data_IF_532124492694
#
_entry.id   IF_532124492694
#
_cell.length_a   1.000
_cell.length_b   1.000
_cell.length_c   1.000
_cell.angle_alpha   90.00
_cell.angle_beta   90.00
_cell.angle_gamma   90.00
#
_symmetry.space_group_name_H-M   'P 1'
#
loop_
_entity.id
_entity.type
_entity.pdbx_description
1 polymer ?
#
# COMPACT_ATOMS: atom_id res chain seq x y z
N UNK A 1 2.17 30.10 8.70
CA UNK A 1 2.28 28.66 9.36
C UNK A 1 0.92 28.05 8.45
N UNK A 2 1.07 27.61 7.28
CA UNK A 2 -0.13 26.95 6.42
C UNK A 2 -1.18 26.11 7.14
N UNK A 3 -2.47 26.62 7.69
CA UNK A 3 -3.63 25.78 8.00
C UNK A 3 -3.88 24.54 7.10
N UNK A 4 -4.47 23.74 7.21
CA UNK A 4 -4.58 22.06 6.55
C UNK A 4 -6.31 22.58 5.82
N UNK A 5 -7.08 24.15 5.86
CA UNK A 5 -7.36 24.65 4.39
C UNK A 5 -6.92 24.33 3.20
N UNK A 6 -5.70 25.21 3.21
CA UNK A 6 -4.95 25.54 2.15
C UNK A 6 -4.85 24.56 0.78
N UNK A 7 -5.43 25.33 0.16
CA UNK A 7 -5.34 24.30 -1.40
C UNK A 7 -3.99 23.48 -1.76
N UNK A 8 -3.13 23.54 -1.31
CA UNK A 8 -1.52 22.77 -2.15
C UNK A 8 -1.67 21.44 -0.63
N UNK A 9 -2.31 22.05 0.37
CA UNK A 9 -2.18 20.63 1.55
C UNK A 9 -3.27 19.65 1.02
N UNK A 10 -3.86 19.87 0.78
CA UNK A 10 -5.63 19.02 0.17
C UNK A 10 -4.73 18.09 -1.58
N UNK A 11 -4.20 18.92 -2.22
CA UNK A 11 -3.75 18.49 -3.12
C UNK A 11 -2.65 17.57 -2.87
N UNK A 12 -1.50 17.21 -2.06
CA UNK A 12 -1.02 16.65 -1.74
C UNK A 12 -0.81 15.60 -0.68
N UNK A 13 -1.87 15.70 0.04
CA UNK A 13 -2.88 14.83 0.69
C UNK A 13 -3.77 13.98 0.13
N UNK A 14 -4.12 14.23 -0.98
CA UNK A 14 -5.40 13.54 -1.82
C UNK A 14 -5.91 11.84 -1.47
N UNK A 15 -6.40 11.36 -1.92
CA UNK A 15 -7.00 9.45 -1.32
C UNK A 15 -5.99 9.40 -0.27
N UNK A 16 -5.49 10.13 0.98
CA UNK A 16 -4.72 9.79 1.84
C UNK A 16 -6.02 9.65 3.18
N UNK A 17 -5.41 8.51 3.97
CA UNK A 17 -6.10 8.73 5.00
C UNK A 17 -6.99 9.64 5.80
N UNK A 18 -6.42 10.55 5.76
CA UNK A 18 -7.24 12.29 6.31
C UNK A 18 -8.13 12.86 5.18
N UNK A 19 -8.69 11.98 4.04
CA UNK A 19 -9.54 11.87 3.78
C UNK A 19 -11.38 10.91 4.12
N UNK A 20 -10.49 10.06 5.36
CA UNK A 20 -11.58 9.16 5.80
C UNK A 20 -12.17 9.73 6.77
N UNK A 21 -13.45 10.32 7.49
CA UNK A 21 -14.42 10.07 7.94
C UNK A 21 -13.99 10.08 9.36
N UNK A 22 -13.33 9.28 9.71
CA UNK A 22 -12.97 8.76 11.41
C UNK A 22 -11.46 9.74 11.65
N UNK A 23 -11.07 9.66 10.86
CA UNK A 23 -9.74 10.72 10.86
C UNK A 23 -9.85 11.85 10.62
N UNK A 24 -11.00 12.75 10.97
CA UNK A 24 -11.79 13.54 10.73
C UNK A 24 -12.00 14.13 12.14
N UNK A 25 -12.63 12.84 12.86
CA UNK A 25 -13.75 13.33 13.71
C UNK A 25 -11.97 12.83 15.18
N UNK A 26 -11.35 11.98 15.20
CA UNK A 26 -10.23 11.51 16.04
C UNK A 26 -9.15 11.55 15.70
N UNK A 27 -8.07 11.75 16.58
CA UNK A 27 -6.41 11.72 16.42
C UNK A 27 -6.00 10.27 16.46
N UNK A 28 -5.42 9.82 15.39
CA UNK A 28 -5.10 8.31 15.21
C UNK A 28 -3.30 8.55 15.13
N UNK A 29 -2.85 7.05 15.87
CA UNK A 29 -1.44 6.72 16.46
C UNK A 29 -1.04 6.26 14.67
N UNK A 30 -0.68 7.33 14.02
CA UNK A 30 0.16 7.13 12.66
C UNK A 30 0.96 5.86 12.91
N UNK A 31 1.74 5.74 13.71
CA UNK A 31 2.90 4.65 13.91
C UNK A 31 2.29 3.31 13.69
N UNK A 32 1.43 3.04 14.57
CA UNK A 32 0.38 1.90 14.87
C UNK A 32 -0.23 1.56 13.59
N UNK A 33 -0.65 2.42 12.93
CA UNK A 33 -1.92 2.22 11.25
C UNK A 33 -0.79 1.52 10.70
N UNK A 34 0.52 2.12 10.20
CA UNK A 34 1.29 1.89 8.98
C UNK A 34 1.78 0.54 9.30
N UNK A 35 2.19 0.10 10.62
CA UNK A 35 2.23 -1.43 11.40
C UNK A 35 1.88 -2.04 10.73
N UNK A 36 0.29 -2.05 11.72
CA UNK A 36 -0.78 -3.14 11.35
C UNK A 36 -1.41 -3.07 9.84
N UNK A 37 -0.90 -1.68 8.69
CA UNK A 37 -0.99 -2.22 7.28
C UNK A 37 -0.13 -3.19 6.45
N UNK A 38 0.82 -2.99 6.93
CA UNK A 38 2.45 -3.56 6.57
C UNK A 38 2.81 -2.48 5.47
N UNK A 39 2.46 -1.28 5.88
CA UNK A 39 3.22 -0.52 4.51
C UNK A 39 4.53 -0.11 5.43
N UNK A 40 5.33 0.38 4.55
CA UNK A 40 6.30 1.00 5.12
C UNK A 40 6.48 2.25 5.74
N UNK A 41 5.50 3.18 5.60
CA UNK A 41 5.12 4.86 5.81
C UNK A 41 3.75 5.21 5.47
N UNK A 42 3.11 5.84 6.47
CA UNK A 42 1.51 6.47 6.19
C UNK A 42 1.69 6.84 4.78
N UNK A 43 1.97 7.73 4.25
CA UNK A 43 1.79 7.89 2.91
C UNK A 43 1.76 7.34 2.00
N UNK A 44 2.11 5.98 2.36
CA UNK A 44 1.90 4.75 1.24
C UNK A 44 0.78 4.19 1.28
N UNK A 45 -0.13 4.48 2.56
CA UNK A 45 -1.32 3.82 2.59
C UNK A 45 -2.05 4.60 1.93
N UNK A 46 -3.31 4.16 0.74
CA UNK A 46 -4.17 5.25 -0.03
C UNK A 46 -5.43 4.98 1.41
N UNK A 47 -6.37 5.70 1.29
CA UNK A 47 -8.26 5.43 1.47
C UNK A 47 -8.71 4.62 1.14
N UNK A 48 -8.48 3.83 -0.61
CA UNK A 48 -9.03 2.90 -1.15
C UNK A 48 -8.63 1.52 -0.27
N UNK A 49 -7.84 1.76 0.52
CA UNK A 49 -6.95 0.58 1.14
C UNK A 49 -7.46 0.09 2.65
N UNK A 50 -8.24 1.54 3.05
CA UNK A 50 -8.60 1.49 4.20
C UNK A 50 -10.48 1.12 4.17
N UNK A 51 -10.99 0.63 4.93
CA UNK A 51 -12.58 0.31 4.93
C UNK A 51 -13.34 0.48 6.44
N UNK A 52 -14.30 1.44 6.71
CA UNK A 52 -15.06 1.71 7.79
C UNK A 52 -15.83 0.45 7.77
N UNK A 53 -16.22 -0.95 8.15
CA UNK A 53 -17.47 -1.76 7.60
C UNK A 53 -18.02 -1.82 9.14
N UNK A 54 -19.67 -1.42 8.58
CA UNK A 54 -20.49 -1.47 10.11
C UNK A 54 -20.74 -2.55 10.92
N UNK A 55 -20.37 -3.48 10.38
CA UNK A 55 -20.59 -4.87 10.78
C UNK A 55 -19.24 -4.91 11.82
N UNK A 56 -18.34 -3.85 12.39
CA UNK A 56 -17.45 -3.86 13.61
C UNK A 56 -17.81 -3.12 14.81
N UNK A 57 -18.86 -2.38 14.35
CA UNK A 57 -19.95 -1.35 15.59
C UNK A 57 -20.61 -2.10 15.74
N UNK A 58 -21.48 -3.48 14.88
CA UNK A 58 -22.51 -4.06 15.25
C UNK A 58 -21.98 -5.10 16.24
N UNK A 59 -20.93 -5.90 16.03
CA UNK A 59 -20.40 -6.56 16.62
C UNK A 59 -19.66 -6.01 18.03
N UNK A 60 -19.86 -5.10 18.18
CA UNK A 60 -18.75 -4.33 19.42
C UNK A 60 -19.87 -4.59 20.66
N UNK A 61 -21.04 -3.80 19.69
CA UNK A 61 -22.75 -3.78 20.50
C UNK A 61 -23.44 -5.22 20.52
N UNK A 62 -23.25 -6.37 19.86
CA UNK A 62 -23.39 -7.45 20.66
C UNK A 62 -22.91 -8.43 21.43
N UNK A 63 -24.05 -8.81 21.94
CA UNK A 63 -23.87 -10.42 23.30
C UNK A 63 -23.18 -11.65 22.00
N UNK A 64 -22.96 -11.41 20.93
CA UNK A 64 -22.27 -12.83 20.23
C UNK A 64 -21.14 -13.03 21.18
N UNK A 65 -21.12 -14.83 21.24
CA UNK A 65 -19.76 -15.48 21.68
C UNK A 65 -19.23 -15.95 20.81
N UNK A 66 -17.64 -16.45 20.83
CA UNK A 66 -17.12 -16.57 19.93
C UNK A 66 -17.26 -17.79 18.87
N UNK A 67 -18.04 -18.64 19.91
CA UNK A 67 -18.77 -19.79 18.30
C UNK A 67 -19.60 -19.25 17.97
N UNK A 68 -20.65 -18.53 18.26
CA UNK A 68 -21.90 -17.99 17.33
C UNK A 68 -21.56 -17.21 16.38
N UNK A 69 -20.11 -16.36 16.33
CA UNK A 69 -19.43 -15.70 15.42
C UNK A 69 -19.31 -16.57 14.24
N UNK A 70 -18.21 -17.62 14.71
CA UNK A 70 -17.99 -18.93 13.76
C UNK A 70 -19.27 -19.60 13.03
N UNK A 71 -20.45 -19.28 13.62
CA UNK A 71 -21.53 -19.94 12.63
C UNK A 71 -21.89 -19.01 11.63
N UNK A 72 -22.43 -19.76 10.23
CA UNK A 72 -22.72 -18.96 9.27
C UNK A 72 -24.14 -18.50 9.48
N UNK A 73 -24.08 -17.47 10.85
CA UNK A 73 -25.57 -16.92 10.99
C UNK A 73 -25.32 -15.68 10.74
N UNK A 74 -26.19 -14.65 11.04
CA UNK A 74 -26.56 -13.09 10.50
C UNK A 74 -25.23 -12.05 10.09
N UNK A 75 -24.79 -12.25 11.64
CA UNK A 75 -22.85 -11.50 12.09
C UNK A 75 -21.99 -12.19 11.31
N UNK A 76 -21.91 -13.84 11.86
CA UNK A 76 -21.05 -14.68 10.68
C UNK A 76 -20.76 -14.24 9.22
N UNK A 77 -22.21 -14.00 8.95
CA UNK A 77 -22.03 -14.23 7.15
C UNK A 77 -21.51 -12.14 7.03
N UNK A 78 -21.56 -11.07 7.93
CA UNK A 78 -21.13 -9.83 7.62
C UNK A 78 -19.95 -9.83 7.55
N UNK A 79 -19.52 -10.75 8.94
CA UNK A 79 -17.84 -10.85 8.92
C UNK A 79 -17.18 -11.67 7.57
N UNK A 80 -17.96 -12.73 7.30
CA UNK A 80 -17.31 -13.39 5.58
C UNK A 80 -17.39 -12.68 4.74
N UNK A 81 -18.71 -12.05 4.27
CA UNK A 81 -18.63 -10.89 3.20
C UNK A 81 -17.87 -9.53 3.51
N UNK A 82 -17.26 -9.04 4.64
CA UNK A 82 -16.87 -8.13 4.86
C UNK A 82 -14.88 -8.66 4.41
N UNK A 83 -14.74 -9.81 4.91
CA UNK A 83 -13.23 -10.42 4.76
C UNK A 83 -13.20 -10.66 3.42
N UNK A 84 -13.91 -11.64 2.50
CA UNK A 84 -14.22 -11.72 1.00
C UNK A 84 -14.19 -10.43 0.68
N UNK A 85 -14.93 -9.12 0.70
CA UNK A 85 -14.46 -8.10 -0.30
C UNK A 85 -13.12 -7.43 -0.04
N UNK A 86 -12.81 -7.19 1.60
CA UNK A 86 -11.56 -6.72 1.75
C UNK A 86 -10.20 -7.51 0.81
N UNK A 87 -10.32 -8.91 1.07
CA UNK A 87 -9.14 -9.30 0.85
C UNK A 87 -9.09 -9.54 -0.98
N UNK A 88 -10.43 -9.54 -1.60
CA UNK A 88 -10.54 -9.28 -3.71
C UNK A 88 -10.40 -7.59 -3.33
N UNK A 89 -10.84 -6.84 -2.97
CA UNK A 89 -10.26 -5.42 -3.41
C UNK A 89 -8.94 -4.88 -2.81
N UNK A 90 -7.98 -5.98 -1.87
CA UNK A 90 -6.53 -5.36 -1.18
C UNK A 90 -7.11 -4.64 -0.61
N UNK A 91 -7.97 -4.43 0.93
CA UNK A 91 -7.70 -3.88 1.79
C UNK A 91 -6.96 -3.96 2.85
N UNK A 92 -6.16 -3.15 3.54
CA UNK A 92 -5.20 -3.52 4.33
C UNK A 92 -5.56 -2.93 5.51
N UNK A 93 -6.51 -2.77 5.98
CA UNK A 93 -6.55 -2.13 7.11
C UNK A 93 -8.85 -1.97 7.04
N UNK A 94 -8.94 -2.45 8.94
CA UNK A 94 -10.68 -1.57 8.71
C UNK A 94 -10.22 -0.89 10.09
N UNK A 95 -11.02 0.11 10.13
CA UNK A 95 -11.07 1.25 10.89
C UNK A 95 -12.42 1.34 11.72
N UNK A 96 -12.61 1.12 12.79
CA UNK A 96 -14.29 1.77 13.52
C UNK A 96 -14.19 2.52 14.75
N UNK A 97 -15.49 3.15 14.96
CA UNK A 97 -15.50 4.14 15.90
C UNK A 97 -16.09 3.06 16.93
N UNK A 98 -15.70 2.68 18.62
CA UNK A 98 -16.56 1.92 19.28
C UNK A 98 -16.09 2.64 20.51
N UNK A 99 -17.15 2.19 21.70
CA UNK A 99 -17.14 2.61 22.82
C UNK A 99 -15.76 2.25 23.24
N UNK A 100 -15.35 2.74 24.14
CA UNK A 100 -14.27 2.23 25.34
C UNK A 100 -13.97 0.99 25.89
N UNK A 101 -15.14 -0.08 25.85
CA UNK A 101 -15.16 -1.44 26.53
C UNK A 101 -15.05 -2.36 25.38
N UNK A 102 -15.50 -2.07 23.98
CA UNK A 102 -15.28 -2.66 22.89
C UNK A 102 -14.29 -3.91 22.56
N UNK A 103 -13.05 -2.69 22.83
CA UNK A 103 -11.66 -3.32 22.48
C UNK A 103 -11.21 -4.90 22.88
N UNK A 104 -12.03 -4.85 24.62
CA UNK A 104 -11.42 -6.03 25.34
C UNK A 104 -12.72 -7.10 24.64
N UNK A 105 -13.86 -7.28 24.75
CA UNK A 105 -14.65 -7.53 23.88
C UNK A 105 -14.65 -8.06 22.43
N UNK A 106 -13.90 -7.50 21.68
CA UNK A 106 -13.66 -7.68 20.42
C UNK A 106 -12.39 -8.81 20.31
N UNK A 107 -11.33 -8.43 21.12
CA UNK A 107 -9.91 -9.27 21.21
C UNK A 107 -10.91 -10.60 22.04
N UNK A 108 -11.84 -10.90 22.81
CA UNK A 108 -12.05 -11.85 22.95
C UNK A 108 -12.58 -12.66 22.19
N UNK A 109 -13.48 -12.13 21.24
CA UNK A 109 -14.25 -12.38 20.04
C UNK A 109 -13.03 -13.20 18.94
N UNK A 110 -12.15 -12.12 18.45
CA UNK A 110 -11.86 -12.46 17.36
C UNK A 110 -10.57 -13.08 17.61
N UNK A 111 -9.77 -13.19 18.86
CA UNK A 111 -8.27 -13.10 19.14
C UNK A 111 -7.26 -12.32 19.90
N UNK A 112 -6.28 -12.72 19.87
CA UNK A 112 -5.30 -11.88 20.76
C UNK A 112 -4.36 -11.82 19.72
N UNK A 113 -3.82 -9.92 19.59
CA UNK A 113 -3.23 -9.29 18.37
C UNK A 113 -3.65 -8.98 17.06
N UNK A 114 -5.07 -9.22 16.89
CA UNK A 114 -5.88 -8.82 16.04
C UNK A 114 -6.40 -7.49 16.48
N UNK A 115 -7.03 -7.16 17.38
CA UNK A 115 -7.61 -5.92 17.70
C UNK A 115 -6.60 -5.02 18.20
N UNK A 116 -6.34 -3.88 17.37
CA UNK A 116 -5.03 -2.46 17.96
C UNK A 116 -6.28 -1.48 18.20
N UNK A 117 -6.04 -0.39 19.46
CA UNK A 117 -6.60 0.69 19.89
C UNK A 117 -5.52 1.74 18.84
N UNK A 118 -6.10 2.28 18.07
CA UNK A 118 -5.05 3.60 17.33
C UNK A 118 -5.29 4.57 17.79
N UNK A 119 -6.76 5.05 18.52
CA UNK A 119 -6.79 6.40 18.99
C UNK A 119 -6.10 7.27 20.14
N UNK A 120 -5.26 7.82 19.44
CA UNK A 120 -4.58 8.94 20.73
C UNK A 120 -5.48 9.30 21.39
N UNK A 121 -5.37 9.47 23.03
CA UNK A 121 -6.00 9.57 24.06
C UNK A 121 -6.60 10.59 24.00
N UNK A 122 -8.39 11.11 24.15
CA UNK A 122 -8.59 12.21 23.45
C UNK A 122 -8.42 13.27 24.56
N UNK A 123 -8.93 14.57 24.07
CA UNK A 123 -9.14 15.32 25.31
C UNK A 123 -9.77 15.21 26.59
N UNK A 124 -9.72 15.78 27.53
CA UNK A 124 -9.97 15.17 29.25
C UNK A 124 -11.97 15.17 28.48
N UNK A 125 -12.52 14.78 29.60
CA UNK A 125 -13.98 14.07 29.82
C UNK A 125 -14.48 15.49 29.01
N UNK A 126 -15.40 15.71 27.66
CA UNK A 126 -16.47 16.80 27.23
C UNK A 126 -17.86 16.19 27.99
N UNK A 127 -17.80 17.11 29.09
CA UNK A 127 -19.23 16.90 29.85
C UNK A 127 -20.53 17.89 28.71
N UNK A 128 -21.31 16.47 28.45
CA UNK A 128 -22.16 17.26 27.55
C UNK A 128 -23.47 16.24 28.84
N UNK A 129 -24.42 17.12 28.74
CA UNK A 129 -25.48 16.63 29.39
C UNK A 129 -25.57 15.70 30.73
N UNK A 130 -24.48 16.48 31.59
CA UNK A 130 -24.66 15.84 32.90
C UNK A 130 -23.70 14.47 33.77
N UNK A 131 -23.69 13.30 32.07
CA UNK A 131 -23.12 12.08 32.55
C UNK A 131 -22.03 11.97 32.16
N UNK A 132 -20.54 12.23 32.37
CA UNK A 132 -19.43 11.71 32.01
C UNK A 132 -19.04 10.54 30.72
N UNK A 133 -19.55 11.19 29.23
CA UNK A 133 -19.73 9.92 28.71
C UNK A 133 -17.70 9.47 28.67
N UNK A 134 -17.21 8.27 28.54
CA UNK A 134 -15.92 8.38 27.58
C UNK A 134 -15.75 8.36 26.88
N UNK A 135 -15.23 8.76 26.13
CA UNK A 135 -14.67 8.88 24.41
C UNK A 135 -14.55 7.95 23.09
N UNK A 136 -15.41 7.69 22.59
CA UNK A 136 -15.28 6.38 21.60
C UNK A 136 -13.91 6.51 21.35
N UNK A 137 -13.51 5.55 21.31
CA UNK A 137 -11.79 4.90 20.97
C UNK A 137 -11.91 4.16 19.60
N UNK A 138 -11.09 4.68 18.59
CA UNK A 138 -10.63 4.28 17.36
C UNK A 138 -10.22 2.75 17.09
N UNK A 139 -10.33 1.64 16.90
CA UNK A 139 -9.76 0.01 16.37
C UNK A 139 -9.34 0.24 15.15
N UNK A 140 -8.06 -0.42 15.16
CA UNK A 140 -7.89 -1.05 14.01
C UNK A 140 -7.95 -2.80 13.93
N UNK A 141 -8.22 -3.21 12.65
CA UNK A 141 -7.90 -4.80 12.42
C UNK A 141 -7.43 -5.12 11.05
N UNK A 142 -6.55 -5.50 11.17
CA UNK A 142 -6.05 -6.08 9.61
C UNK A 142 -6.52 -6.97 9.16
N UNK A 143 -7.23 -7.26 7.95
CA UNK A 143 -7.90 -8.54 7.30
C UNK A 143 -7.14 -9.65 7.48
N UNK A 144 -5.73 -8.95 6.83
CA UNK A 144 -4.88 -10.40 6.46
C UNK A 144 -4.51 -10.97 8.02
N UNK A 145 -4.15 -10.24 9.34
CA UNK A 145 -4.16 -10.72 10.86
C UNK A 145 -5.28 -11.28 11.12
N UNK A 146 -6.63 -10.72 10.83
CA UNK A 146 -8.05 -12.20 11.43
C UNK A 146 -8.06 -13.64 10.40
N UNK A 147 -7.40 -13.11 9.30
CA UNK A 147 -7.47 -14.64 8.31
C UNK A 147 -6.28 -15.52 9.17
N UNK A 148 -5.20 -14.75 9.12
CA UNK A 148 -4.03 -15.96 9.64
C UNK A 148 -4.61 -15.77 11.14
N UNK A 149 -4.90 -15.71 12.51
CA UNK A 149 -5.28 -16.01 13.19
C UNK A 149 -6.79 -17.01 13.76
N UNK A 150 -7.84 -16.68 12.50
CA UNK A 150 -8.57 -18.24 12.40
C UNK A 150 -8.34 -19.07 11.69
N UNK A 151 -7.28 -18.96 10.77
CA UNK A 151 -6.79 -19.95 10.48
C UNK A 151 -5.84 -20.96 10.85
N UNK A 152 -5.11 -19.79 12.34
CA UNK A 152 -4.24 -20.89 12.80
C UNK A 152 -5.18 -21.30 14.30
N UNK A 153 -6.43 -20.62 14.57
CA UNK A 153 -7.07 -20.91 16.19
C UNK A 153 -7.36 -22.46 16.00
N UNK A 154 -8.30 -22.83 15.44
CA UNK A 154 -8.86 -24.17 15.81
C UNK A 154 -9.60 -24.66 14.78
N UNK A 155 -10.14 -26.17 14.62
CA UNK A 155 -10.68 -26.44 13.31
C UNK A 155 -12.29 -25.42 13.32
N UNK A 156 -12.57 -25.43 14.17
CA UNK A 156 -13.86 -24.83 13.90
C UNK A 156 -14.00 -23.26 13.12
N UNK A 157 -13.14 -22.75 13.68
CA UNK A 157 -12.64 -21.42 12.77
C UNK A 157 -11.83 -21.60 11.29
N UNK A 158 -11.17 -22.87 10.78
CA UNK A 158 -11.40 -23.08 9.53
C UNK A 158 -12.09 -23.79 9.27
N UNK A 159 -12.96 -24.61 9.48
CA UNK A 159 -14.51 -24.55 9.02
C UNK A 159 -15.20 -23.74 8.42
N UNK A 160 -15.39 -22.37 9.42
CA UNK A 160 -16.11 -21.30 9.14
C UNK A 160 -15.44 -20.71 8.00
N UNK A 161 -13.78 -20.70 8.02
CA UNK A 161 -13.28 -20.21 6.92
C UNK A 161 -13.50 -20.82 5.35
N UNK A 162 -13.77 -21.89 5.28
CA UNK A 162 -13.79 -23.14 4.25
C UNK A 162 -15.43 -22.68 3.69
N UNK A 163 -16.67 -22.25 4.38
CA UNK A 163 -17.88 -22.03 4.24
C UNK A 163 -17.75 -20.64 3.85
N UNK A 164 -17.42 -19.94 4.30
CA UNK A 164 -17.44 -18.42 4.34
C UNK A 164 -16.95 -17.64 3.43
N UNK A 165 -15.24 -17.89 2.52
CA UNK A 165 -14.77 -17.33 1.82
C UNK A 165 -14.60 -18.65 0.64
N UNK A 166 -15.38 -19.37 0.54
CA UNK A 166 -15.38 -20.55 -0.68
C UNK A 166 -15.37 -19.61 -2.23
N UNK A 167 -15.06 -19.93 -3.10
CA UNK A 167 -14.64 -19.49 -4.37
C UNK A 167 -13.91 -17.99 -4.41
N UNK A 168 -13.73 -17.39 -3.42
CA UNK A 168 -12.32 -15.96 -2.76
C UNK A 168 -12.02 -16.03 -4.32
N UNK A 169 -11.58 -15.22 -5.35
CA UNK A 169 -10.55 -14.76 -6.17
C UNK A 169 -9.57 -14.58 -5.48
N UNK A 170 -8.64 -15.05 -5.90
CA UNK A 170 -7.12 -14.55 -5.25
C UNK A 170 -6.06 -13.60 -5.79
N UNK A 171 -6.87 -13.11 -7.21
CA UNK A 171 -5.51 -12.14 -7.82
C UNK A 171 -5.06 -11.12 -6.80
N UNK A 172 -5.81 -10.58 -6.30
CA UNK A 172 -5.33 -8.85 -5.26
C UNK A 172 -5.27 -9.59 -3.70
N UNK A 173 -5.33 -10.67 -3.45
CA UNK A 173 -5.10 -11.40 -2.36
C UNK A 173 -3.78 -11.82 -2.06
N UNK A 174 -3.22 -11.30 -0.89
CA UNK A 174 -1.78 -11.28 -0.29
C UNK A 174 -1.75 -13.27 -0.30
N UNK A 175 -0.03 -13.03 -0.61
CA UNK A 175 0.17 -14.44 -0.72
C UNK A 175 0.31 -14.86 0.74
N UNK A 176 0.67 -14.17 2.11
CA UNK A 176 0.05 -15.09 3.15
C UNK A 176 -1.00 -15.57 3.48
N UNK A 177 -2.23 -14.83 3.11
CA UNK A 177 -3.65 -14.86 3.13
C UNK A 177 -3.90 -15.91 2.60
N UNK A 178 -3.67 -16.42 0.67
CA UNK A 178 -3.73 -17.44 0.29
C UNK A 178 -3.20 -18.80 0.22
N UNK A 179 -2.17 -18.69 1.23
CA UNK A 179 -0.79 -19.91 2.21
C UNK A 179 -1.97 -20.40 2.97
N UNK A 180 -2.04 -19.32 4.15
CA UNK A 180 -2.84 -20.04 5.12
C UNK A 180 -4.58 -20.62 4.51
N UNK A 181 -4.80 -19.91 3.96
CA UNK A 181 -6.60 -19.94 3.84
C UNK A 181 -6.14 -21.38 2.98
N UNK A 182 -5.28 -21.89 1.70
CA UNK A 182 -5.16 -23.24 1.13
C UNK A 182 -4.64 -24.17 2.23
N UNK A 183 -4.27 -23.46 3.81
CA UNK A 183 -3.92 -24.59 4.67
C UNK A 183 -5.03 -25.31 5.51
N UNK A 184 -5.80 -23.96 5.34
CA UNK A 184 -7.36 -24.28 6.09
C UNK A 184 -8.15 -25.24 5.37
N UNK A 185 -7.83 -25.75 3.99
CA UNK A 185 -8.46 -26.48 3.02
C UNK A 185 -9.64 -25.71 2.18
N UNK A 186 -9.59 -24.26 2.31
CA UNK A 186 -10.68 -23.35 1.39
C UNK A 186 -10.32 -23.47 -0.25
N UNK A 187 -11.55 -23.65 -1.06
CA UNK A 187 -11.73 -23.68 -2.11
C UNK A 187 -11.31 -22.55 -2.92
N UNK A 188 -10.22 -21.88 -3.40
CA UNK A 188 -9.83 -20.67 -3.81
C UNK A 188 -9.84 -20.99 -5.56
N UNK A 189 -10.41 -19.49 -5.98
CA UNK A 189 -10.19 -19.18 -7.32
C UNK A 189 -8.69 -18.86 -7.61
N UNK A 190 -8.15 -19.64 -7.97
CA UNK A 190 -6.48 -19.56 -8.73
C UNK A 190 -6.51 -19.06 -9.86
N UNK A 191 -5.75 -17.82 -10.21
CA UNK A 191 -5.79 -17.93 -11.25
C UNK A 191 -3.93 -17.94 -11.73
N UNK A 192 -3.75 -18.04 -12.99
CA UNK A 192 -2.42 -18.50 -13.69
C UNK A 192 -1.51 -17.61 -12.99
N UNK A 193 -0.33 -17.60 -12.79
CA UNK A 193 0.37 -17.27 -12.40
C UNK A 193 0.93 -16.14 -13.42
N UNK A 194 0.87 -16.08 -14.84
CA UNK A 194 1.13 -15.17 -16.05
C UNK A 194 0.46 -14.11 -15.93
N UNK A 195 -1.56 -14.42 -15.42
CA UNK A 195 -2.39 -13.36 -15.42
C UNK A 195 -1.77 -12.32 -14.39
N UNK A 196 -1.37 -12.76 -12.92
CA UNK A 196 -1.19 -12.20 -11.89
C UNK A 196 0.07 -11.22 -11.95
N UNK A 197 0.64 -11.73 -13.31
CA UNK A 197 1.96 -10.73 -13.68
C UNK A 197 1.64 -9.93 -14.49
N UNK A 198 0.84 -9.98 -15.58
CA UNK A 198 0.25 -9.47 -16.17
C UNK A 198 -0.68 -8.12 -15.75
N UNK A 199 -1.00 -8.22 -14.81
CA UNK A 199 -1.75 -6.98 -14.00
C UNK A 199 -1.11 -6.44 -12.89
N UNK A 200 0.32 -7.11 -12.95
CA UNK A 200 1.29 -6.25 -11.69
C UNK A 200 1.71 -4.79 -12.35
N UNK A 201 2.08 -3.63 -11.87
CA UNK A 201 2.26 -2.73 -12.12
C UNK A 201 3.58 -2.36 -12.59
N UNK A 202 4.27 -3.32 -11.44
CA UNK A 202 5.69 -3.83 -11.96
C UNK A 202 6.18 -4.19 -13.19
N UNK A 203 5.40 -5.57 -13.27
CA UNK A 203 6.09 -5.99 -14.90
C UNK A 203 5.59 -5.54 -15.40
N UNK A 204 4.16 -4.52 -15.75
CA UNK A 204 4.05 -3.74 -16.75
C UNK A 204 5.19 -2.78 -17.18
N UNK A 205 6.21 -1.97 -16.04
CA UNK A 205 6.69 -1.02 -16.58
C UNK A 205 8.05 -1.89 -16.84
N UNK A 206 8.35 -2.83 -16.55
CA UNK A 206 9.14 -3.85 -17.33
C UNK A 206 9.10 -3.91 -18.39
N UNK A 207 7.95 -4.25 -18.74
CA UNK A 207 7.32 -4.46 -20.40
C UNK A 207 7.64 -3.49 -21.25
N UNK A 208 7.15 -2.25 -20.98
CA UNK A 208 6.96 -1.49 -21.31
C UNK A 208 7.99 -0.76 -21.99
N UNK A 209 9.39 -0.56 -20.49
CA UNK A 209 10.49 0.06 -20.78
C UNK A 209 11.54 -0.80 -21.59
N UNK A 210 10.97 -2.18 -21.66
CA UNK A 210 11.83 -3.27 -22.14
C UNK A 210 11.47 -3.14 -24.00
N UNK A 211 10.68 -3.07 -24.18
CA UNK A 211 9.92 -2.79 -25.50
C UNK A 211 10.49 -1.22 -25.92
N UNK A 212 10.54 -0.14 -25.08
CA UNK A 212 10.82 0.96 -25.70
C UNK A 212 12.81 1.06 -25.63
N UNK A 213 13.29 0.12 -24.94
CA UNK A 213 14.57 0.31 -24.76
C UNK A 213 14.79 -0.29 -26.23
N UNK A 214 14.55 -1.18 -26.59
CA UNK A 214 14.38 -2.48 -27.76
C UNK A 214 13.83 -1.77 -28.94
N UNK A 215 13.48 -0.36 -29.00
CA UNK A 215 12.90 0.23 -30.27
C UNK A 215 13.98 1.06 -30.48
N UNK A 216 14.69 1.68 -29.45
CA UNK A 216 15.34 2.89 -29.61
C UNK A 216 16.69 2.82 -30.13
N UNK A 217 17.39 1.90 -30.73
CA UNK A 217 18.22 2.10 -31.39
C UNK A 217 18.28 1.94 -33.14
N UNK A 218 16.96 1.89 -33.28
CA UNK A 218 16.62 1.92 -34.93
C UNK A 218 16.55 3.22 -35.59
N UNK A 219 15.90 4.36 -34.78
CA UNK A 219 16.22 5.51 -35.76
C UNK A 219 17.44 5.70 -36.15
N UNK A 220 18.64 5.27 -34.83
CA UNK A 220 19.93 5.21 -35.23
C UNK A 220 21.07 4.91 -36.01
N UNK A 221 20.19 3.62 -36.27
CA UNK A 221 21.09 3.29 -38.05
C UNK A 221 20.40 3.63 -39.12
N UNK A 222 19.86 4.74 -39.17
CA UNK A 222 19.43 5.49 -40.53
C UNK A 222 20.48 7.52 -40.61
N UNK A 223 20.82 7.48 -39.30
CA UNK A 223 21.95 8.78 -38.68
C UNK A 223 23.23 8.62 -39.62
N UNK A 224 22.76 9.88 -40.16
CA UNK A 224 24.40 10.02 -41.48
C UNK A 224 25.68 10.29 -40.76
N UNK A 225 25.72 10.60 -39.26
CA UNK A 225 26.77 10.53 -38.67
C UNK A 225 27.25 10.10 -37.83
N UNK A 226 26.82 8.73 -37.55
CA UNK A 226 27.24 7.88 -36.27
C UNK A 226 28.26 6.50 -37.12
N UNK A 227 29.36 6.66 -36.86
CA UNK A 227 30.52 5.76 -37.17
C UNK A 227 30.67 4.49 -36.34
N UNK A 228 29.72 4.25 -35.08
CA UNK A 228 29.49 3.12 -34.22
C UNK A 228 28.54 1.96 -34.95
N UNK A 229 29.10 0.78 -33.75
CA UNK A 229 28.29 -0.26 -34.68
C UNK A 229 26.72 0.54 -33.70
N UNK A 230 25.55 0.32 -34.54
CA UNK A 230 23.56 0.04 -33.99
C UNK A 230 23.85 -0.69 -33.08
N UNK A 231 24.29 -2.08 -33.41
CA UNK A 231 23.63 -3.01 -32.30
C UNK A 231 24.65 -3.06 -31.10
N UNK A 232 25.59 -2.59 -31.45
CA UNK A 232 26.28 -2.34 -29.79
C UNK A 232 25.53 -1.46 -28.51
N UNK A 233 24.92 -0.23 -29.26
CA UNK A 233 23.64 1.00 -28.72
C UNK A 233 22.60 -0.41 -28.36
N UNK A 234 22.15 -0.79 -29.04
CA UNK A 234 20.78 -2.19 -28.75
C UNK A 234 20.88 -2.92 -27.83
N UNK A 235 22.38 -3.50 -27.78
CA UNK A 235 22.92 -4.36 -27.16
C UNK A 235 22.94 -3.55 -24.89
N UNK A 236 23.69 -2.68 -25.15
CA UNK A 236 23.34 -1.88 -24.13
C UNK A 236 22.10 -1.55 -23.47
N UNK A 237 21.37 -1.18 -24.29
CA UNK A 237 20.00 -0.80 -24.42
C UNK A 237 18.85 -2.29 -23.64
N UNK A 238 18.94 -2.81 -24.13
CA UNK A 238 18.57 -4.19 -23.81
C UNK A 238 19.14 -4.44 -22.12
N UNK A 239 20.36 -4.73 -21.75
CA UNK A 239 21.17 -5.14 -20.71
C UNK A 239 20.58 -4.03 -19.48
N UNK A 240 20.16 -2.71 -20.03
CA UNK A 240 20.11 -1.35 -19.39
C UNK A 240 19.13 -1.66 -18.89
N UNK A 241 17.96 -1.96 -19.42
CA UNK A 241 16.14 -1.84 -19.37
C UNK A 241 15.71 -2.80 -18.01
N UNK A 242 16.41 -3.85 -17.53
CA UNK A 242 16.10 -4.07 -16.15
C UNK A 242 16.59 -3.89 -15.34
N UNK A 243 18.17 -3.18 -15.01
CA UNK A 243 18.42 -2.55 -13.98
C UNK A 243 17.79 -1.22 -13.97
N UNK A 244 17.24 -0.54 -15.01
CA UNK A 244 16.77 0.64 -14.95
C UNK A 244 15.58 0.61 -14.12
N UNK A 245 14.46 -0.10 -14.93
CA UNK A 245 13.24 -0.53 -14.47
C UNK A 245 13.40 -0.72 -12.57
N UNK A 246 14.39 -2.00 -12.48
CA UNK A 246 14.48 -1.98 -11.21
C UNK A 246 14.94 -0.92 -9.90
N UNK A 247 15.50 0.01 -10.54
CA UNK A 247 15.89 1.47 -10.05
C UNK A 247 15.26 2.10 -9.77
N UNK A 248 14.25 2.70 -10.63
CA UNK A 248 13.04 3.32 -11.01
C UNK A 248 12.06 3.06 -9.97
N UNK A 249 11.72 1.53 -9.45
CA UNK A 249 10.40 0.57 -8.62
C UNK A 249 11.52 1.36 -7.48
N UNK A 250 12.58 0.73 -6.86
CA UNK A 250 13.40 0.50 -5.75
C UNK A 250 13.73 2.70 -5.33
N UNK A 251 13.79 3.34 -6.02
CA UNK A 251 13.61 4.69 -6.28
C UNK A 251 12.42 5.10 -5.67
N UNK A 252 11.67 4.58 -5.94
CA UNK A 252 10.01 4.58 -5.74
C UNK A 252 9.18 4.35 -4.49
N UNK A 253 9.43 3.26 -4.05
CA UNK A 253 9.31 2.38 -3.43
C UNK A 253 9.53 1.55 -2.51
N UNK A 254 11.31 1.81 -2.19
CA UNK A 254 12.11 0.90 -1.95
C UNK A 254 11.73 1.40 -0.06
N UNK A 255 12.19 0.22 0.35
CA UNK A 255 11.65 0.39 2.14
C UNK A 255 12.58 1.13 2.69
N UNK A 256 13.64 1.16 2.18
CA UNK A 256 14.97 1.86 2.98
C UNK A 256 15.75 2.82 2.10
N UNK A 257 16.17 4.29 2.86
CA UNK A 257 16.86 5.08 2.00
C UNK A 257 17.58 4.75 1.06
N UNK A 258 18.91 3.47 1.92
CA UNK A 258 19.98 3.28 1.25
C UNK A 258 19.44 1.97 -0.40
N UNK A 259 18.53 1.68 -0.02
CA UNK A 259 17.69 0.94 -1.68
C UNK A 259 17.35 2.08 -2.62
N UNK A 260 16.70 2.63 -1.90
CA UNK A 260 16.33 3.92 -2.49
C UNK A 260 17.17 4.74 -3.38
N UNK A 261 18.44 5.31 -2.75
CA UNK A 261 20.29 5.56 -3.38
C UNK A 261 20.46 4.70 -4.55
N UNK A 262 20.67 3.26 -3.77
CA UNK A 262 20.66 2.35 -4.86
C UNK A 262 20.49 2.08 -6.41
N UNK A 263 19.01 2.52 -6.00
CA UNK A 263 18.14 2.42 -6.72
C UNK A 263 18.42 4.00 -8.21
N UNK A 264 18.49 5.23 -7.42
CA UNK A 264 18.59 6.18 -7.87
C UNK A 264 20.19 6.22 -8.95
N UNK A 265 21.07 5.57 -7.93
CA UNK A 265 22.59 5.07 -8.77
C UNK A 265 22.32 4.68 -10.23
N UNK A 266 21.42 3.68 -9.88
CA UNK A 266 21.34 2.15 -10.89
C UNK A 266 20.54 2.86 -12.09
N UNK A 267 19.79 4.08 -11.93
CA UNK A 267 18.77 4.40 -12.69
C UNK A 267 19.91 5.66 -13.37
N UNK A 268 20.58 6.28 -12.70
CA UNK A 268 21.48 7.31 -13.57
C UNK A 268 22.04 6.30 -14.62
N UNK A 269 23.03 5.13 -13.90
CA UNK A 269 24.13 4.96 -14.44
C UNK A 269 23.23 3.92 -15.85
N UNK A 270 22.72 3.70 -15.81
CA UNK A 270 21.75 2.68 -16.95
C UNK A 270 21.52 3.48 -17.90
N UNK A 271 20.82 4.53 -17.72
CA UNK A 271 20.52 5.48 -18.53
C UNK A 271 21.38 6.41 -19.28
N UNK A 272 22.15 6.95 -18.60
CA UNK A 272 23.54 7.37 -19.35
C UNK A 272 24.39 6.74 -20.19
N UNK A 273 25.05 5.31 -19.92
CA UNK A 273 25.60 4.41 -20.60
C UNK A 273 25.43 4.31 -21.67
N UNK A 274 24.03 4.20 -22.80
CA UNK A 274 24.07 4.39 -24.50
C UNK A 274 24.70 5.99 -24.65
N UNK A 275 24.50 7.08 -24.02
CA UNK A 275 25.40 8.16 -24.16
C UNK A 275 26.42 8.29 -24.19
N UNK A 276 27.46 7.54 -23.27
CA UNK A 276 28.63 7.35 -23.26
C UNK A 276 29.41 6.87 -24.11
N UNK A 277 28.74 5.59 -25.01
CA UNK A 277 29.05 5.04 -25.82
C UNK A 277 28.90 6.01 -27.42
N UNK A 278 28.28 6.28 -27.46
CA UNK A 278 27.73 7.19 -28.43
C UNK A 278 28.54 8.37 -28.48
N UNK A 279 29.48 9.21 -27.23
CA UNK A 279 29.85 10.33 -26.92
C UNK A 279 31.47 9.30 -27.65
N UNK A 280 31.56 8.39 -27.13
CA UNK A 280 33.06 8.02 -27.32
C UNK A 280 33.06 7.78 -28.83
N UNK A 281 32.22 7.15 -29.67
CA UNK A 281 31.90 7.01 -31.20
C UNK A 281 31.62 8.73 -31.97
N UNK A 282 31.30 9.81 -31.64
CA UNK A 282 30.62 10.84 -32.14
C UNK A 282 31.59 11.95 -31.57
N UNK A 283 31.52 12.87 -32.44
CA UNK A 283 32.23 14.13 -32.48
C UNK A 283 30.77 14.97 -32.07
N UNK A 284 30.35 16.13 -30.95
CA UNK A 284 30.06 17.25 -30.30
C UNK A 284 28.75 16.35 -29.46
N UNK A 285 28.64 16.46 -28.01
CA UNK A 285 28.17 16.22 -27.17
C UNK A 285 26.89 17.16 -27.02
N UNK A 286 25.70 16.57 -27.68
CA UNK A 286 24.19 16.97 -27.08
C UNK A 286 24.24 17.53 -25.84
N UNK A 287 24.37 19.57 -25.55
CA UNK A 287 24.24 19.90 -24.50
C UNK A 287 22.69 19.61 -23.44
N UNK A 288 21.66 19.30 -24.59
CA UNK A 288 20.30 18.67 -23.79
C UNK A 288 20.30 17.57 -23.04
N UNK A 289 21.43 16.78 -23.38
CA UNK A 289 21.46 15.40 -22.48
C UNK A 289 22.50 15.71 -21.31
N UNK A 290 23.45 16.47 -20.70
CA UNK A 290 23.66 17.00 -19.78
C UNK A 290 22.02 17.52 -18.86
N UNK A 291 21.49 18.70 -19.42
CA UNK A 291 20.64 18.92 -18.84
C UNK A 291 19.24 17.76 -18.56
N UNK A 292 19.11 17.36 -19.19
CA UNK A 292 18.17 16.10 -18.86
C UNK A 292 18.66 15.09 -17.79
N UNK A 293 19.77 14.73 -17.90
CA UNK A 293 20.72 14.30 -16.60
C UNK A 293 20.19 15.03 -15.48
N UNK A 294 20.87 16.32 -15.32
CA UNK A 294 20.49 17.12 -14.35
C UNK A 294 19.11 17.43 -14.09
N UNK A 295 18.22 17.21 -14.92
CA UNK A 295 16.83 17.48 -14.44
C UNK A 295 16.29 16.46 -14.02
N UNK A 296 16.56 15.16 -14.77
CA UNK A 296 16.25 13.54 -13.77
C UNK A 296 16.73 13.49 -12.54
N UNK A 297 17.61 13.78 -12.05
CA UNK A 297 18.61 13.78 -10.93
C UNK A 297 17.57 14.89 -9.72
N UNK A 298 17.49 15.84 -10.17
CA UNK A 298 16.96 17.34 -9.59
C UNK A 298 15.14 16.80 -9.63
N UNK A 299 14.68 16.22 -10.52
CA UNK A 299 13.74 15.63 -10.09
C UNK A 299 12.77 14.37 -9.53
N UNK A 300 14.03 13.48 -9.13
CA UNK A 300 13.84 12.49 -8.35
C UNK A 300 13.96 13.01 -6.85
N UNK A 301 14.87 13.70 -6.71
CA UNK A 301 15.41 14.75 -4.97
C UNK A 301 14.20 15.57 -4.99
N UNK A 302 13.23 15.94 -6.12
CA UNK A 302 11.92 16.88 -6.01
C UNK A 302 10.90 15.88 -5.69
N UNK A 303 10.74 14.72 -6.02
CA UNK A 303 9.79 13.36 -5.67
C UNK A 303 10.05 12.90 -4.59
N UNK A 304 11.22 12.79 -4.07
CA UNK A 304 11.47 12.14 -2.75
C UNK A 304 10.73 13.71 -1.46
N UNK A 305 11.26 14.64 -1.54
CA UNK A 305 11.28 15.85 -1.15
C UNK A 305 9.70 15.55 -0.74
N UNK A 306 8.59 15.46 -2.40
CA UNK A 306 7.32 15.83 -2.23
C UNK A 306 7.03 14.34 -1.10
N UNK A 307 7.15 13.40 -1.06
CA UNK A 307 6.85 12.56 -0.47
C UNK A 307 7.05 12.43 0.89
N UNK A 308 8.33 12.69 1.17
CA UNK A 308 8.53 12.92 2.85
C UNK A 308 7.72 14.46 3.16
N UNK A 309 7.24 15.28 2.75
CA UNK A 309 6.60 16.28 2.94
C UNK A 309 4.97 16.13 3.05
N UNK A 310 4.59 14.70 1.59
CA UNK A 310 3.15 14.33 2.06
C UNK A 310 2.73 13.50 3.05
N UNK A 311 3.92 12.79 3.80
CA UNK A 311 4.27 11.71 4.47
C UNK A 311 3.84 12.31 6.11
N UNK A 312 4.71 13.67 5.97
CA UNK A 312 4.99 14.36 7.09
C UNK A 312 3.22 15.12 7.06
N UNK A 313 3.01 15.49 6.75
CA UNK A 313 1.88 16.32 6.47
C UNK A 313 0.34 15.22 6.87
N UNK A 314 0.35 14.00 6.06
CA UNK A 314 -0.63 12.94 7.01
C UNK A 314 -0.49 12.42 8.31
N UNK A 315 1.46 12.49 9.16
CA UNK A 315 1.35 11.90 9.95
C UNK A 315 1.05 13.17 11.12
N UNK A 316 1.22 14.35 10.60
CA UNK A 316 0.41 15.72 11.31
C UNK A 316 -0.67 15.96 11.08
N UNK A 317 -1.47 15.73 10.30
CA UNK A 317 -2.77 15.66 10.04
C UNK A 317 -3.78 14.71 11.02
N UNK A 318 -3.29 13.33 11.31
CA UNK A 318 -3.40 12.29 11.60
C UNK A 318 -3.56 12.70 13.27
N UNK A 319 -2.42 13.17 13.55
CA UNK A 319 -2.18 13.75 15.22
C UNK A 319 -2.74 15.15 15.56
N UNK A 320 -2.84 15.68 14.75
CA UNK A 320 -3.65 17.22 14.97
C UNK A 320 -4.61 17.34 14.66
N UNK A 321 -5.56 16.29 14.54
CA UNK A 321 -7.50 17.01 14.25
C UNK A 321 -8.24 15.69 15.28
N UNK A 322 -8.29 17.04 16.40
CA UNK A 322 -9.71 16.70 16.92
C UNK A 322 -10.11 18.24 16.88
N UNK A 323 -11.43 17.99 16.06
CA UNK A 323 -11.75 19.51 16.26
C UNK A 323 -13.45 19.21 15.09
#
# INVERSE_FOLDING_TARGET
MPHPTTEPFRLLTRRSLLDLPVTQRHRLDAERIHRLAGTPRCGDLSARQVAEPQFLVDLAASTCSPDELLRPDDLGWRLAHSLEHALEQGVRLWLAEAPPQAPHRLTDLLGDDVVHVVSLTAPEPVAHDGAARNPDVVIAISPLQLVLALAERNEASRAYLRTALEGLDTLRCPRRATVALRGAGVALNEHPRLLRWATNPVVIAYVVIFIYSSLRALPVAFVPGFHGHWWVLWLIDIVTAVPYTWGLVEMAAGPRIRRRLAGLVTTVVTFVAPYVYFWMQGRDYPRVVIIVVVAMIAGSAALETLRMLRDRMIVRGLRGRAG
#
